data_IF_633942354559
#
_entry.id   IF_633942354559
#
_cell.length_a   1.000
_cell.length_b   1.000
_cell.length_c   1.000
_cell.angle_alpha   90.00
_cell.angle_beta   90.00
_cell.angle_gamma   90.00
#
_symmetry.space_group_name_H-M   'P 1'
#
loop_
_entity.id
_entity.type
_entity.pdbx_description
1 polymer ?
#
# COMPACT_ATOMS: atom_id res chain seq x y z
N UNK A 1 15.07 -12.75 -6.87
CA UNK A 1 13.48 -13.09 -6.87
C UNK A 1 13.37 -13.73 -5.78
N UNK A 2 12.16 -13.49 -4.92
CA UNK A 2 11.72 -14.11 -3.66
C UNK A 2 11.10 -15.30 -3.64
N UNK A 3 11.67 -16.30 -2.79
CA UNK A 3 11.29 -17.73 -2.85
C UNK A 3 9.78 -17.69 -3.15
N UNK A 4 9.56 -19.11 -3.32
CA UNK A 4 8.02 -19.32 -3.38
C UNK A 4 7.36 -19.20 -2.34
N UNK A 5 5.67 -18.43 -2.30
CA UNK A 5 5.20 -18.51 -1.29
C UNK A 5 4.64 -20.04 -0.74
N UNK A 6 4.26 -20.06 0.48
CA UNK A 6 3.38 -20.97 0.86
C UNK A 6 4.37 -22.51 0.51
N UNK A 7 5.37 -22.59 0.66
CA UNK A 7 6.09 -24.29 0.66
C UNK A 7 5.60 -25.09 1.71
N UNK A 8 5.32 -24.19 2.57
CA UNK A 8 5.35 -25.09 3.91
C UNK A 8 3.48 -25.13 4.66
N UNK A 9 3.14 -24.35 4.21
CA UNK A 9 1.79 -24.41 3.85
C UNK A 9 0.97 -26.17 4.14
N UNK A 10 0.05 -26.38 5.12
CA UNK A 10 -0.26 -27.74 5.19
C UNK A 10 -1.95 -28.10 4.07
N UNK A 11 -1.60 -27.09 3.24
CA UNK A 11 -2.79 -27.44 1.98
C UNK A 11 -2.36 -27.10 1.06
N UNK A 12 -2.61 -27.41 -0.07
CA UNK A 12 -2.30 -27.02 -1.56
C UNK A 12 -2.74 -25.64 -1.74
N UNK A 13 -1.90 -24.87 -2.10
CA UNK A 13 -2.20 -23.80 -2.83
C UNK A 13 -2.25 -23.87 -4.38
N UNK A 14 -3.22 -22.74 -4.89
CA UNK A 14 -3.31 -22.84 -6.49
C UNK A 14 -2.37 -22.52 -7.41
N UNK A 15 -1.35 -23.24 -8.15
CA UNK A 15 -0.12 -22.80 -8.38
C UNK A 15 -0.43 -20.84 -8.88
N UNK A 16 -1.50 -20.78 -9.57
CA UNK A 16 -1.59 -19.38 -10.21
C UNK A 16 -1.75 -18.45 -9.24
N UNK A 17 -2.38 -18.63 -7.91
CA UNK A 17 -2.38 -18.06 -6.44
C UNK A 17 -1.17 -17.34 -6.01
N UNK A 18 -0.56 -18.62 -5.73
CA UNK A 18 1.24 -19.02 -4.96
C UNK A 18 2.20 -18.03 -6.52
N UNK A 19 1.81 -17.99 -7.65
CA UNK A 19 2.47 -16.93 -8.55
C UNK A 19 2.24 -15.79 -8.62
N UNK A 20 1.03 -15.37 -8.31
CA UNK A 20 0.59 -14.32 -8.49
C UNK A 20 0.78 -13.50 -6.76
N UNK A 21 0.85 -13.76 -5.55
CA UNK A 21 1.36 -13.21 -4.19
C UNK A 21 3.28 -13.51 -4.59
N UNK A 22 4.14 -14.26 -4.89
CA UNK A 22 5.26 -14.07 -5.60
C UNK A 22 5.56 -12.76 -6.13
N UNK A 23 4.80 -12.84 -7.24
CA UNK A 23 4.98 -11.39 -7.84
C UNK A 23 4.60 -10.08 -7.46
N UNK A 24 3.46 -10.34 -6.29
CA UNK A 24 3.26 -8.54 -6.07
C UNK A 24 4.66 -8.89 -4.50
N UNK A 25 4.94 -9.81 -4.06
CA UNK A 25 6.33 -10.05 -3.42
C UNK A 25 7.12 -9.07 -4.24
N UNK A 26 7.74 -10.03 -5.10
CA UNK A 26 8.83 -8.85 -5.62
C UNK A 26 8.44 -7.75 -6.85
N UNK A 27 7.32 -6.99 -6.58
CA UNK A 27 6.85 -6.09 -7.19
C UNK A 27 7.01 -4.78 -5.56
N UNK A 28 6.78 -5.17 -4.67
CA UNK A 28 6.92 -4.73 -3.22
C UNK A 28 8.42 -4.62 -2.90
N UNK A 29 9.36 -5.62 -3.27
CA UNK A 29 10.89 -5.49 -3.34
C UNK A 29 11.45 -4.42 -3.90
N UNK A 30 10.92 -3.76 -5.02
CA UNK A 30 11.50 -2.84 -5.80
C UNK A 30 10.69 -1.36 -6.11
N UNK A 31 11.90 -0.80 -6.53
CA UNK A 31 11.54 0.83 -6.59
C UNK A 31 10.34 1.03 -7.04
N UNK A 32 9.22 1.78 -6.57
CA UNK A 32 8.09 2.10 -7.05
C UNK A 32 8.22 3.23 -7.72
N UNK A 33 7.22 3.91 -7.97
CA UNK A 33 6.84 5.47 -8.57
C UNK A 33 7.75 6.39 -7.38
N UNK A 34 7.48 6.21 -6.45
CA UNK A 34 7.99 7.28 -5.80
C UNK A 34 8.91 7.22 -4.34
N UNK A 35 8.91 5.57 -4.13
CA UNK A 35 9.62 5.18 -2.93
C UNK A 35 10.81 4.17 -3.46
N UNK A 36 11.73 4.05 -2.81
CA UNK A 36 13.01 2.91 -3.49
C UNK A 36 12.45 1.40 -2.76
N UNK A 37 13.52 0.76 -3.21
CA UNK A 37 12.94 -0.52 -2.63
C UNK A 37 13.35 -0.66 -1.55
N UNK A 38 14.02 -0.20 -0.71
CA UNK A 38 14.85 -0.25 0.73
C UNK A 38 13.29 0.79 1.64
N UNK A 39 12.75 1.66 0.93
CA UNK A 39 11.98 2.24 2.03
C UNK A 39 10.46 1.57 1.68
N UNK A 40 10.26 0.76 0.35
CA UNK A 40 8.92 0.33 -0.01
C UNK A 40 9.13 -0.98 1.23
N UNK A 41 10.56 -2.22 1.60
CA UNK A 41 10.56 -2.99 2.20
C UNK A 41 10.42 -2.19 3.88
N UNK A 42 10.74 -0.88 3.74
CA UNK A 42 10.52 -0.73 5.33
C UNK A 42 9.07 -0.16 5.95
N UNK A 43 8.05 0.51 4.37
CA UNK A 43 6.91 0.35 4.84
C UNK A 43 6.49 -0.98 4.82
N UNK A 44 6.62 -2.12 4.40
CA UNK A 44 6.25 -3.61 4.90
C UNK A 44 6.19 -3.61 6.45
N UNK A 45 7.49 -3.05 6.94
CA UNK A 45 7.90 -3.65 8.02
C UNK A 45 7.11 -2.71 9.58
N UNK A 46 7.31 -1.68 9.19
CA UNK A 46 6.35 -0.39 9.54
C UNK A 46 4.95 -0.65 9.63
N UNK A 47 4.02 -0.84 8.53
CA UNK A 47 2.92 -1.61 8.40
C UNK A 47 2.50 -3.62 9.70
N UNK A 48 3.28 -3.46 9.63
CA UNK A 48 3.59 -5.38 10.69
C UNK A 48 3.64 -4.56 12.31
N UNK A 49 4.71 -3.68 12.25
CA UNK A 49 4.90 -3.30 13.54
C UNK A 49 3.46 -2.04 14.36
N UNK A 50 3.29 -1.17 13.11
CA UNK A 50 1.47 -0.55 13.77
C UNK A 50 0.97 -1.37 14.45
N UNK A 51 0.50 -2.95 14.42
CA UNK A 51 -0.37 -3.23 15.60
C UNK A 51 0.33 -3.35 16.64
N UNK A 52 1.74 -3.02 16.97
CA UNK A 52 1.92 -2.72 18.23
C UNK A 52 2.66 -1.47 18.89
N UNK A 53 1.89 -0.55 17.94
CA UNK A 53 2.32 0.77 18.28
C UNK A 53 1.13 1.11 19.58
N UNK A 54 1.81 1.75 20.27
CA UNK A 54 1.07 2.18 21.52
C UNK A 54 -0.20 3.57 21.39
N UNK A 55 0.38 3.97 20.65
CA UNK A 55 -0.69 5.62 20.20
C UNK A 55 -1.72 5.11 19.28
N UNK A 56 -1.42 4.21 18.41
CA UNK A 56 -2.95 3.49 17.53
C UNK A 56 -3.25 3.35 18.35
N UNK A 57 -3.17 2.19 19.18
CA UNK A 57 -3.96 1.40 20.39
C UNK A 57 -5.10 2.48 20.85
N UNK A 58 -4.44 3.68 21.58
CA UNK A 58 -5.17 4.81 22.39
C UNK A 58 -5.86 5.57 21.17
N UNK A 59 -5.53 5.88 20.42
CA UNK A 59 -6.25 6.75 18.99
C UNK A 59 -7.20 5.28 18.78
N UNK A 60 -7.47 4.31 18.64
CA UNK A 60 -8.08 3.18 18.31
C UNK A 60 -9.39 3.68 18.87
N UNK A 61 -8.68 3.04 20.17
CA UNK A 61 -10.10 3.47 21.81
C UNK A 61 -10.63 4.47 21.47
N UNK A 62 -9.98 6.04 21.55
CA UNK A 62 -11.03 6.89 21.29
C UNK A 62 -11.36 7.34 20.76
N UNK A 63 -13.07 8.03 20.94
CA UNK A 63 -13.96 8.52 20.25
C UNK A 63 -13.70 9.34 19.03
N UNK A 64 -12.95 9.91 19.32
CA UNK A 64 -11.80 10.94 18.61
C UNK A 64 -10.31 10.79 18.46
N UNK A 65 -10.13 10.07 17.49
CA UNK A 65 -8.41 9.63 17.61
C UNK A 65 -7.68 11.10 17.26
N UNK A 66 -8.45 12.19 16.59
CA UNK A 66 -7.52 13.73 16.58
C UNK A 66 -7.12 14.10 18.24
N UNK A 67 -8.02 13.64 18.76
CA UNK A 67 -7.87 14.11 20.88
C UNK A 67 -6.95 13.53 21.04
N UNK A 68 -6.23 12.45 20.53
CA UNK A 68 -5.15 11.49 21.47
C UNK A 68 -3.50 11.89 20.27
N UNK A 69 -3.28 12.64 21.27
CA UNK A 69 -1.95 13.16 20.95
C UNK A 69 -0.71 12.37 21.47
N UNK A 70 0.82 12.49 20.49
CA UNK A 70 1.35 11.46 20.83
C UNK A 70 2.48 11.29 19.58
N UNK A 71 3.37 10.11 19.75
CA UNK A 71 4.16 10.16 18.67
C UNK A 71 4.46 8.39 18.46
N UNK A 72 4.51 7.94 17.29
CA UNK A 72 4.36 6.57 16.94
C UNK A 72 5.37 5.37 17.49
N UNK A 73 5.16 4.62 17.56
CA UNK A 73 6.42 3.70 18.05
C UNK A 73 6.76 3.20 16.59
N UNK A 74 7.90 4.02 16.06
CA UNK A 74 8.37 4.04 14.65
C UNK A 74 9.47 3.33 15.06
N UNK A 75 9.89 2.52 13.35
CA UNK A 75 11.09 1.86 13.10
C UNK A 75 12.34 2.62 13.12
N UNK A 76 11.99 4.13 12.64
CA UNK A 76 12.97 4.88 12.36
C UNK A 76 13.72 5.06 11.28
N UNK A 77 13.25 4.16 10.26
CA UNK A 77 13.68 4.15 8.76
C UNK A 77 12.99 5.13 7.59
N UNK A 78 11.88 5.71 8.13
CA UNK A 78 10.75 6.49 7.33
C UNK A 78 10.05 7.62 8.16
N UNK A 79 10.18 8.74 6.99
CA UNK A 79 9.75 10.46 7.21
C UNK A 79 8.04 10.05 8.54
N UNK A 80 8.45 10.90 9.30
CA UNK A 80 7.13 11.15 10.16
C UNK A 80 6.06 10.71 9.96
N UNK A 81 5.76 11.93 8.47
CA UNK A 81 4.69 11.95 7.59
C UNK A 81 4.30 10.82 6.97
N UNK A 82 5.18 9.34 6.39
CA UNK A 82 5.17 8.55 6.00
C UNK A 82 4.48 7.67 6.99
N UNK A 83 5.34 7.54 8.42
CA UNK A 83 5.18 6.88 9.67
C UNK A 83 3.69 6.86 9.92
N UNK A 84 2.80 8.10 10.33
CA UNK A 84 1.58 8.71 9.90
C UNK A 84 0.86 8.20 9.26
N UNK A 85 1.11 8.10 8.06
CA UNK A 85 -0.15 7.58 7.12
C UNK A 85 0.13 6.14 6.75
N UNK A 86 0.97 4.99 7.55
CA UNK A 86 1.37 3.69 7.15
C UNK A 86 0.04 3.48 8.71
N UNK A 87 0.62 4.06 10.08
CA UNK A 87 -0.07 3.63 11.07
C UNK A 87 -1.38 3.57 11.14
N UNK A 88 -2.03 4.87 10.48
CA UNK A 88 -3.55 5.28 10.66
C UNK A 88 -4.13 4.11 9.52
N UNK A 89 -4.09 4.12 8.10
CA UNK A 89 -4.02 3.54 7.24
C UNK A 89 -4.70 1.84 7.45
N UNK A 90 -3.06 1.38 8.34
CA UNK A 90 -3.32 -0.10 8.97
C UNK A 90 -4.33 -0.12 10.00
N UNK A 91 -4.54 0.62 10.68
CA UNK A 91 -4.96 0.30 12.21
C UNK A 91 -6.62 0.70 12.56
N UNK A 92 -7.01 2.18 11.33
CA UNK A 92 -8.06 2.49 11.57
C UNK A 92 -8.67 3.66 10.49
N UNK A 93 -8.46 2.91 9.37
CA UNK A 93 -8.60 3.26 8.16
C UNK A 93 -10.28 4.19 7.33
N UNK A 94 -10.89 3.28 8.70
CA UNK A 94 -12.62 3.63 8.71
C UNK A 94 -12.87 4.84 9.17
N UNK A 95 -11.88 5.51 9.69
CA UNK A 95 -11.90 7.25 10.63
C UNK A 95 -11.02 7.92 10.21
N UNK A 96 -10.62 7.56 8.71
CA UNK A 96 -9.32 8.88 7.86
C UNK A 96 -10.82 9.93 7.68
N UNK A 97 -10.31 10.91 7.73
CA UNK A 97 -10.78 12.22 7.52
C UNK A 97 -10.17 13.58 6.21
N UNK A 98 -10.82 13.66 5.42
CA UNK A 98 -10.09 14.31 4.90
C UNK A 98 -8.78 15.82 5.37
N UNK A 99 -9.22 16.58 5.90
CA UNK A 99 -8.52 16.78 7.14
C UNK A 99 -6.76 16.72 7.79
N UNK A 100 -7.30 15.18 8.02
CA UNK A 100 -5.99 14.21 8.54
C UNK A 100 -5.40 14.31 6.82
N UNK A 101 -5.65 13.89 6.19
CA UNK A 101 -4.97 13.34 4.82
C UNK A 101 -4.39 14.84 3.96
N UNK A 102 -5.68 16.37 4.81
CA UNK A 102 -4.40 17.39 3.69
C UNK A 102 -3.63 17.45 5.20
N UNK A 103 -3.48 17.23 5.97
CA UNK A 103 -2.19 17.20 7.20
C UNK A 103 -0.76 16.91 6.74
N UNK A 104 -1.34 15.17 6.31
CA UNK A 104 -0.30 14.22 6.39
C UNK A 104 0.58 14.60 4.73
N UNK A 105 -0.24 15.31 3.75
CA UNK A 105 0.44 15.83 2.50
C UNK A 105 1.24 17.60 3.53
N UNK A 106 0.43 18.22 3.77
CA UNK A 106 1.32 18.92 4.02
C UNK A 106 2.55 19.27 5.35
N UNK A 107 2.00 17.52 5.95
CA UNK A 107 3.46 17.32 6.38
C UNK A 107 4.68 16.98 5.66
N UNK A 108 4.66 17.26 4.67
CA UNK A 108 5.95 16.55 3.41
C UNK A 108 5.79 15.56 2.16
N UNK A 109 4.53 14.74 2.63
CA UNK A 109 3.81 13.85 1.77
C UNK A 109 3.25 14.24 0.37
N UNK A 110 3.77 13.91 -0.74
CA UNK A 110 3.03 13.96 -2.32
C UNK A 110 1.68 13.45 -1.80
N UNK A 111 0.47 13.31 -2.62
CA UNK A 111 -0.94 12.71 -2.90
C UNK A 111 -0.35 11.48 -3.50
N UNK A 112 0.93 11.22 -4.60
CA UNK A 112 1.69 10.12 -5.05
C UNK A 112 1.95 9.08 -4.19
N UNK A 113 3.06 9.65 -3.12
CA UNK A 113 3.41 8.78 -2.09
C UNK A 113 2.45 8.06 -1.11
N UNK A 114 1.73 9.06 -0.84
CA UNK A 114 0.68 8.34 -0.31
C UNK A 114 -0.38 7.29 -0.70
N UNK A 115 -0.53 7.48 -2.29
CA UNK A 115 -1.13 6.55 -3.14
C UNK A 115 0.02 4.75 -2.95
N UNK A 116 1.01 5.32 -2.93
CA UNK A 116 2.41 4.35 -2.88
C UNK A 116 2.14 3.54 -1.87
N UNK A 117 1.82 4.39 -0.73
CA UNK A 117 2.03 3.88 0.65
C UNK A 117 0.80 3.04 1.11
N UNK A 118 -1.04 3.57 0.84
CA UNK A 118 -1.72 2.96 0.63
C UNK A 118 -1.63 1.63 0.06
N UNK A 119 -1.27 1.42 -1.54
CA UNK A 119 -0.81 0.03 -1.73
C UNK A 119 -0.22 -1.02 -1.14
N UNK A 120 0.96 -0.44 -0.74
CA UNK A 120 1.75 -1.55 -0.01
C UNK A 120 1.27 -1.63 1.54
N UNK A 121 0.28 -1.06 2.07
CA UNK A 121 0.21 -1.38 3.21
C UNK A 121 -1.25 -2.57 3.14
N UNK A 122 -2.00 -2.26 1.95
CA UNK A 122 -2.95 -3.04 1.45
C UNK A 122 -2.64 -4.47 0.73
N UNK A 123 -1.38 -4.17 -0.03
CA UNK A 123 -0.61 -5.91 -0.36
C UNK A 123 -0.43 -6.62 1.11
N UNK A 124 0.48 -5.78 1.69
CA UNK A 124 1.23 -6.41 2.96
C UNK A 124 0.00 -7.04 3.73
N UNK A 125 -0.99 -6.21 4.24
CA UNK A 125 -2.48 -7.31 4.77
C UNK A 125 -2.84 -8.11 4.04
N UNK A 126 -2.76 -7.98 3.16
CA UNK A 126 -3.52 -9.10 1.91
C UNK A 126 -2.50 -10.72 2.60
N UNK A 127 -1.14 -10.55 1.63
CA UNK A 127 -0.53 -11.24 2.04
C UNK A 127 -0.28 -11.76 3.55
N UNK A 128 -0.24 -11.34 4.45
CA UNK A 128 -0.06 -11.32 5.97
C UNK A 128 -1.54 -12.29 6.35
N UNK A 129 -2.56 -11.69 6.36
CA UNK A 129 -3.87 -12.08 5.70
C UNK A 129 -3.79 -13.85 5.48
N UNK A 130 -3.62 -13.82 3.93
CA UNK A 130 -3.34 -15.12 3.74
C UNK A 130 -2.85 -16.09 4.03
N UNK A 131 -1.27 -15.61 4.39
CA UNK A 131 -0.37 -16.13 5.12
C UNK A 131 -0.96 -16.92 6.36
N UNK A 132 -1.60 -16.52 7.19
CA UNK A 132 -2.29 -16.72 8.56
C UNK A 132 -3.21 -17.57 8.10
N UNK A 133 -4.13 -17.46 7.19
CA UNK A 133 -5.50 -18.00 7.37
C UNK A 133 -5.10 -19.76 6.70
N UNK A 134 -3.84 -19.77 5.68
CA UNK A 134 -3.03 -20.99 5.31
C UNK A 134 -2.42 -21.27 6.57
N UNK A 135 -2.58 -21.38 7.49
CA UNK A 135 -1.69 -21.81 8.83
C UNK A 135 -0.59 -21.57 8.76
N UNK A 136 0.35 -20.75 7.59
CA UNK A 136 1.80 -20.60 7.85
C UNK A 136 1.76 -19.02 9.11
N UNK A 137 3.49 -19.01 9.26
CA UNK A 137 3.71 -17.95 10.15
C UNK A 137 3.38 -16.63 9.28
N UNK A 138 3.88 -15.48 9.15
CA UNK A 138 4.36 -13.68 8.18
C UNK A 138 5.21 -14.85 7.70
N UNK A 139 5.05 -14.13 6.14
CA UNK A 139 6.63 -14.31 5.52
C UNK A 139 7.05 -13.44 5.78
N UNK A 140 8.84 -13.80 5.58
CA UNK A 140 10.01 -13.01 5.84
C UNK A 140 9.58 -11.70 5.03
N UNK A 141 10.06 -10.42 5.42
CA UNK A 141 10.20 -9.44 4.13
C UNK A 141 11.53 -9.63 3.07
N UNK A 142 10.65 -9.38 1.83
CA UNK A 142 11.24 -9.40 0.57
C UNK A 142 12.45 -8.93 0.84
N UNK A 143 13.80 -9.29 -0.29
CA UNK A 143 14.86 -8.96 -0.51
C UNK A 143 14.63 -7.63 -1.19
N UNK A 144 15.24 -6.58 -0.81
CA UNK A 144 15.24 -5.31 -1.65
C UNK A 144 15.88 -5.49 -2.96
N UNK A 145 15.76 -4.82 -3.64
CA UNK A 145 16.33 -4.76 -5.04
C UNK A 145 16.36 -3.16 -5.36
N UNK A 146 18.17 -2.75 -5.48
CA UNK A 146 18.49 -1.49 -5.74
C UNK A 146 17.97 -0.98 -7.43
N UNK A 147 17.85 0.68 -7.29
CA UNK A 147 17.31 1.25 -8.07
C UNK A 147 16.68 2.61 -7.43
N UNK A 148 16.35 3.33 -8.66
CA UNK A 148 15.36 4.59 -8.43
C UNK A 148 14.08 4.37 -8.59
N UNK A 149 13.23 5.31 -7.90
CA UNK A 149 11.59 5.57 -8.03
C UNK A 149 11.95 6.19 -9.84
N UNK A 150 10.51 6.13 -9.85
CA UNK A 150 10.58 6.06 -11.72
C UNK A 150 10.12 7.32 -11.67
N UNK A 151 9.73 7.73 -10.18
CA UNK A 151 8.80 9.35 -10.73
C UNK A 151 7.39 9.81 -11.67
N UNK A 152 6.97 8.55 -12.26
CA UNK A 152 6.01 8.65 -13.44
C UNK A 152 4.78 9.08 -12.39
N UNK A 153 4.32 10.23 -13.06
CA UNK A 153 2.96 11.25 -12.58
C UNK A 153 2.10 10.90 -14.38
N UNK A 154 0.59 9.63 -13.80
CA UNK A 154 0.05 10.32 -15.16
C UNK A 154 -0.09 11.37 -15.94
N UNK A 155 -0.45 11.81 -17.05
CA UNK A 155 -0.45 13.27 -17.62
C UNK A 155 -2.23 12.90 -17.32
N UNK A 156 -2.80 11.86 -17.41
CA UNK A 156 -4.22 12.46 -17.36
C UNK A 156 -4.43 12.21 -16.06
N UNK A 157 -3.69 12.68 -15.22
CA UNK A 157 -4.38 12.95 -13.65
C UNK A 157 -4.73 14.30 -13.09
N UNK A 158 -6.36 14.26 -12.62
CA UNK A 158 -6.91 14.98 -12.66
C UNK A 158 -7.89 15.04 -10.90
N UNK A 159 -8.34 16.10 -10.36
CA UNK A 159 -9.11 16.15 -9.05
C UNK A 159 -10.34 15.58 -9.42
N UNK A 160 -10.80 14.43 -8.60
CA UNK A 160 -11.67 13.38 -8.92
C UNK A 160 -12.66 13.70 -7.63
N UNK A 161 -13.47 12.85 -7.36
CA UNK A 161 -14.47 12.59 -5.62
C UNK A 161 -13.21 12.25 -4.42
N UNK A 162 -12.09 11.29 -5.08
CA UNK A 162 -11.42 11.07 -3.92
C UNK A 162 -10.47 11.99 -3.49
N UNK A 163 -9.67 11.78 -2.27
CA UNK A 163 -8.78 12.92 -1.68
C UNK A 163 -7.51 13.44 -2.36
N UNK A 164 -7.19 12.45 -3.69
CA UNK A 164 -6.48 12.42 -4.81
C UNK A 164 -6.60 12.49 -6.23
N UNK A 165 -5.60 13.13 -6.33
CA UNK A 165 -6.01 13.10 -8.56
C UNK A 165 -6.45 11.63 -9.02
N UNK A 166 -7.40 11.43 -10.05
CA UNK A 166 -7.44 10.05 -10.60
C UNK A 166 -7.50 10.25 -12.19
N UNK A 167 -7.17 9.35 -12.63
CA UNK A 167 -7.66 9.15 -14.44
C UNK A 167 -8.88 8.80 -14.48
N UNK A 168 -9.61 9.54 -15.09
CA UNK A 168 -10.87 9.16 -15.42
C UNK A 168 -10.42 8.17 -17.01
N UNK A 169 -11.45 6.87 -16.97
CA UNK A 169 -11.16 6.05 -18.03
C UNK A 169 -11.05 6.77 -20.01
N UNK A 170 -11.07 7.91 -19.87
CA UNK A 170 -11.06 8.82 -21.31
C UNK A 170 -9.87 9.28 -21.39
N UNK A 171 -9.09 9.32 -20.15
CA UNK A 171 -7.68 10.01 -19.85
C UNK A 171 -6.75 9.33 -19.66
N UNK A 172 -6.89 7.55 -19.90
CA UNK A 172 -6.13 6.47 -20.37
C UNK A 172 -5.24 6.92 -21.20
N UNK A 173 -3.60 6.21 -20.96
CA UNK A 173 -2.90 6.50 -22.59
C UNK A 173 -2.20 5.22 -22.35
N UNK A 174 -1.68 4.89 -23.40
CA UNK A 174 -0.93 3.90 -23.30
C UNK A 174 0.32 3.21 -22.41
N UNK A 175 0.70 4.24 -21.98
CA UNK A 175 1.81 3.76 -19.98
C UNK A 175 0.69 3.69 -19.07
N UNK A 176 -0.87 3.72 -19.21
CA UNK A 176 -1.85 3.51 -17.74
C UNK A 176 -3.22 2.33 -18.49
N UNK A 177 -1.97 1.45 -19.65
CA UNK A 177 -2.74 0.20 -20.33
C UNK A 177 -3.09 -0.77 -19.45
N UNK A 178 -4.33 -1.29 -19.27
CA UNK A 178 -4.86 -2.59 -18.12
C UNK A 178 -4.76 -2.07 -16.98
N UNK A 179 -4.59 -1.16 -16.27
CA UNK A 179 -5.06 -0.44 -15.11
C UNK A 179 -7.06 -1.10 -14.73
N UNK A 180 -7.68 -0.34 -15.67
CA UNK A 180 -9.37 -0.90 -15.41
C UNK A 180 -9.70 -2.01 -15.97
N UNK A 181 -10.21 -2.74 -15.04
CA UNK A 181 -11.39 -4.02 -15.84
C UNK A 181 -11.65 -3.99 -17.21
N UNK A 182 -11.79 -4.53 -18.33
CA UNK A 182 -12.71 -4.11 -19.59
C UNK A 182 -13.68 -4.55 -19.58
N UNK A 183 -14.12 -5.57 -18.87
CA UNK A 183 -15.32 -6.39 -19.08
C UNK A 183 -16.35 -5.62 -17.57
N UNK A 184 -16.41 -4.76 -16.84
CA UNK A 184 -16.75 -3.70 -16.36
C UNK A 184 -16.73 -2.20 -16.01
N UNK A 185 -17.24 -1.56 -15.68
CA UNK A 185 -16.45 -0.59 -14.88
C UNK A 185 -15.57 -0.20 -14.28
N UNK A 186 -14.72 0.33 -13.92
CA UNK A 186 -13.69 0.47 -12.77
C UNK A 186 -14.75 1.08 -11.50
N UNK A 187 -14.56 0.11 -10.39
CA UNK A 187 -14.39 0.74 -8.93
C UNK A 187 -14.00 1.97 -8.73
N UNK A 188 -13.87 2.67 -7.49
CA UNK A 188 -14.16 4.09 -7.21
C UNK A 188 -12.26 3.78 -6.63
N UNK A 189 -11.78 2.50 -6.26
CA UNK A 189 -10.55 2.33 -5.28
C UNK A 189 -9.37 1.86 -6.35
N UNK A 190 -10.01 1.35 -7.96
CA UNK A 190 -9.47 1.62 -8.82
C UNK A 190 -8.99 2.64 -9.34
N UNK A 191 -10.10 4.13 -9.41
CA UNK A 191 -9.82 5.10 -9.54
C UNK A 191 -8.30 5.92 -8.73
N UNK A 192 -8.89 5.73 -7.33
CA UNK A 192 -8.10 6.29 -6.46
C UNK A 192 -6.98 5.99 -6.42
N UNK A 193 -6.14 4.67 -6.75
CA UNK A 193 -4.74 4.29 -6.80
C UNK A 193 -4.62 4.55 -8.27
N UNK A 194 -5.20 5.20 -9.37
CA UNK A 194 -4.93 5.30 -10.73
C UNK A 194 -3.92 6.59 -10.89
N UNK A 195 -3.21 6.95 -9.87
CA UNK A 195 -2.28 8.09 -9.63
C UNK A 195 -1.05 7.34 -9.32
N UNK A 196 -1.13 6.10 -8.78
CA UNK A 196 0.46 5.01 -9.40
C UNK A 196 -0.03 3.75 -10.03
N UNK A 197 -0.52 3.96 -11.56
CA UNK A 197 -0.75 2.80 -12.45
C UNK A 197 0.15 1.62 -11.59
N UNK A 198 1.14 1.58 -12.32
CA UNK A 198 1.78 0.19 -11.03
C UNK A 198 1.13 -0.44 -10.01
N UNK A 199 0.52 0.48 -9.05
CA UNK A 199 0.41 -0.12 -7.98
C UNK A 199 -1.03 -0.86 -8.06
N UNK A 200 -2.03 -0.54 -8.87
CA UNK A 200 -3.13 -0.86 -9.39
C UNK A 200 -3.39 -1.75 -9.91
N UNK A 201 -2.13 -2.25 -11.09
CA UNK A 201 -1.64 -3.65 -11.93
C UNK A 201 -0.76 -4.70 -10.72
N UNK A 202 -0.33 -4.02 -9.77
CA UNK A 202 -0.02 -5.01 -9.11
C UNK A 202 -0.80 -5.62 -7.83
N UNK A 203 -1.76 -5.02 -7.76
CA UNK A 203 -2.93 -5.06 -6.13
C UNK A 203 -3.98 -5.89 -7.18
N UNK A 204 -4.09 -5.72 -7.87
CA UNK A 204 -5.22 -6.62 -8.79
C UNK A 204 -5.16 -7.82 -9.60
N UNK A 205 -3.76 -7.75 -9.61
CA UNK A 205 -3.07 -8.94 -9.66
C UNK A 205 -2.81 -10.69 -8.55
N UNK A 206 -3.17 -9.70 -7.69
CA UNK A 206 -2.97 -11.06 -6.02
C UNK A 206 -4.02 -11.95 -6.27
N UNK A 207 -5.13 -12.22 -7.01
CA UNK A 207 -6.34 -12.80 -6.87
C UNK A 207 -6.77 -13.41 -8.57
#
# INVERSE_FOLDING_TARGET
MNPAPYEAAPLEIRADLAAAHRRARDHLARPGAWWDGRQRVALIAETRHALQCRLCRERKAALSPAAVAGMHDSLGELPEAAVEAVHRIRTDPGRLTRSWFNNVIRSGLSPEQYVEIVSVVAHTVALDTFARGVGIPQLPLPDVSDGAPSCHRPSGAKPGPAWVPWIEPEGLTEAEAGIYPTARPPANIHRAMSLVPAEVRSFFDLC
#
